data_IF_901202823798
#
_entry.id   IF_901202823798
#
_cell.length_a   1.000
_cell.length_b   1.000
_cell.length_c   1.000
_cell.angle_alpha   90.00
_cell.angle_beta   90.00
_cell.angle_gamma   90.00
#
_symmetry.space_group_name_H-M   'P 1'
#
loop_
_entity.id
_entity.type
_entity.pdbx_description
1 polymer ?
#
# COMPACT_ATOMS: atom_id res chain seq x y z
N UNK A 1 -1.49 -23.14 -8.90
CA UNK A 1 -0.84 -22.95 -7.87
C UNK A 1 -1.19 -21.57 -7.15
N UNK A 2 -1.01 -21.50 -5.79
CA UNK A 2 -0.84 -20.18 -5.10
C UNK A 2 0.60 -19.71 -5.32
N UNK A 3 0.83 -18.43 -5.48
CA UNK A 3 2.35 -17.87 -5.62
C UNK A 3 2.07 -16.83 -4.26
N UNK A 4 2.83 -16.37 -3.06
CA UNK A 4 3.41 -15.70 -1.96
C UNK A 4 4.02 -15.07 -2.16
N UNK A 5 3.91 -13.84 -1.77
CA UNK A 5 5.25 -12.59 -1.91
C UNK A 5 5.07 -12.40 -0.40
N UNK A 6 6.69 -12.27 0.10
CA UNK A 6 7.40 -11.90 1.25
C UNK A 6 7.00 -10.30 1.38
N UNK A 7 6.51 -10.08 3.03
CA UNK A 7 6.38 -8.14 3.30
C UNK A 7 7.89 -8.38 4.25
N UNK A 8 8.47 -7.22 3.33
CA UNK A 8 9.95 -6.66 3.59
C UNK A 8 10.33 -6.04 4.67
N UNK A 9 8.86 -5.51 5.00
CA UNK A 9 8.87 -4.97 6.02
C UNK A 9 8.52 -5.78 7.75
N UNK A 10 8.24 -6.69 7.56
CA UNK A 10 7.70 -7.68 8.61
C UNK A 10 8.95 -8.94 8.12
N UNK A 11 9.44 -9.49 7.49
CA UNK A 11 10.12 -10.44 7.43
C UNK A 11 11.55 -10.21 7.01
N UNK A 12 12.64 -10.66 7.76
CA UNK A 12 14.01 -10.31 7.37
C UNK A 12 14.85 -9.45 7.74
N UNK A 13 13.85 -9.10 8.64
CA UNK A 13 14.37 -7.57 9.47
C UNK A 13 15.76 -7.57 10.76
N UNK A 14 16.20 -8.83 10.40
CA UNK A 14 17.90 -9.19 11.16
C UNK A 14 18.89 -8.46 9.79
N UNK A 15 17.87 -8.37 8.93
CA UNK A 15 18.76 -7.21 7.64
C UNK A 15 18.22 -5.83 7.84
N UNK A 16 19.02 -4.97 8.33
CA UNK A 16 18.77 -3.29 8.22
C UNK A 16 18.49 -2.77 6.45
N UNK A 17 19.15 -3.43 5.90
CA UNK A 17 18.88 -2.73 4.20
C UNK A 17 18.04 -3.09 3.92
N UNK A 18 16.78 -2.97 2.89
CA UNK A 18 16.21 -3.59 2.29
C UNK A 18 16.47 -4.47 1.33
N UNK A 19 17.37 -3.99 0.49
CA UNK A 19 18.04 -5.00 -0.43
C UNK A 19 18.70 -6.07 -0.18
N UNK A 20 18.79 -6.20 0.97
CA UNK A 20 19.53 -7.70 1.51
C UNK A 20 18.32 -7.90 2.50
N UNK A 21 17.15 -7.83 2.74
CA UNK A 21 15.76 -8.40 2.61
C UNK A 21 15.47 -9.00 1.24
N UNK A 22 15.26 -8.18 0.21
CA UNK A 22 15.55 -8.98 -1.27
C UNK A 22 16.07 -10.05 -1.71
N UNK A 23 17.49 -9.93 -1.20
CA UNK A 23 18.33 -11.43 -1.78
C UNK A 23 18.10 -12.08 -0.49
N UNK A 24 17.53 -12.06 0.50
CA UNK A 24 17.20 -12.79 1.71
C UNK A 24 15.85 -13.71 0.62
N UNK A 25 14.80 -13.26 0.85
CA UNK A 25 13.67 -13.59 0.40
C UNK A 25 13.75 -14.81 -1.02
N UNK A 26 14.85 -14.08 -1.90
CA UNK A 26 15.17 -14.48 -3.00
C UNK A 26 15.84 -16.10 -2.75
N UNK A 27 16.91 -16.05 -1.68
CA UNK A 27 17.24 -17.21 -0.80
C UNK A 27 15.74 -18.28 -0.60
N UNK A 28 15.39 -17.78 -0.07
CA UNK A 28 14.17 -18.18 0.60
C UNK A 28 13.37 -19.21 -0.25
N UNK A 29 13.30 -18.58 -1.77
CA UNK A 29 12.68 -19.10 -2.70
C UNK A 29 11.64 -18.33 -3.36
N UNK A 30 11.31 -17.21 -2.74
CA UNK A 30 10.57 -16.24 -3.00
C UNK A 30 10.43 -15.80 -4.53
N UNK A 31 9.60 -15.57 -5.04
CA UNK A 31 9.48 -14.84 -6.68
C UNK A 31 9.22 -13.53 -6.46
N UNK A 32 8.20 -13.29 -5.34
CA UNK A 32 7.56 -11.83 -4.65
C UNK A 32 7.71 -11.27 -3.55
N UNK A 33 7.55 -10.18 -3.81
CA UNK A 33 7.75 -9.53 -2.11
C UNK A 33 6.62 -8.11 -2.37
N UNK A 34 6.42 -7.48 -1.44
CA UNK A 34 5.90 -6.36 -1.23
C UNK A 34 6.41 -5.73 -0.11
N UNK A 35 5.67 -4.18 -0.10
CA UNK A 35 6.19 -3.51 0.93
C UNK A 35 5.49 -2.23 1.15
N UNK A 36 5.42 -1.40 2.41
CA UNK A 36 4.47 -1.01 2.57
C UNK A 36 5.27 1.04 2.62
N UNK A 37 5.94 1.10 2.76
CA UNK A 37 6.56 2.49 3.17
C UNK A 37 7.75 2.82 2.06
N UNK A 38 7.29 2.60 0.98
CA UNK A 38 8.62 3.70 -0.29
C UNK A 38 8.79 5.00 -0.54
N UNK A 39 8.30 5.59 0.05
CA UNK A 39 8.41 6.91 0.34
C UNK A 39 9.79 6.95 1.19
N UNK A 40 9.69 6.32 1.97
CA UNK A 40 11.07 6.01 3.22
C UNK A 40 11.98 5.79 2.32
N UNK A 41 12.32 5.13 1.26
CA UNK A 41 13.75 4.62 0.72
C UNK A 41 13.96 5.05 -0.63
N UNK A 42 15.20 4.43 -1.30
CA UNK A 42 15.84 4.32 -2.40
C UNK A 42 15.19 3.72 -3.38
N UNK A 43 13.73 3.55 -4.10
CA UNK A 43 13.23 2.93 -4.98
C UNK A 43 14.20 2.50 -5.91
N UNK A 44 14.95 3.49 -6.38
CA UNK A 44 16.23 2.77 -7.64
C UNK A 44 16.85 1.99 -6.96
N UNK A 45 17.06 1.86 -6.09
CA UNK A 45 18.18 0.89 -5.29
C UNK A 45 17.43 -0.64 -4.93
N UNK A 46 16.08 -0.32 -4.76
CA UNK A 46 15.41 -1.48 -4.54
C UNK A 46 15.24 -2.24 -5.38
N UNK A 47 14.75 -1.57 -6.81
CA UNK A 47 14.37 -1.87 -7.98
C UNK A 47 15.58 -2.38 -8.91
N UNK A 48 16.97 -2.35 -8.04
CA UNK A 48 17.78 -3.03 -8.94
C UNK A 48 18.22 -4.05 -8.12
N UNK A 49 17.98 -4.17 -6.98
CA UNK A 49 18.41 -5.64 -6.34
C UNK A 49 17.58 -6.33 -6.36
N UNK A 50 15.77 -5.56 -6.62
CA UNK A 50 15.11 -6.83 -7.31
C UNK A 50 15.36 -7.39 -8.22
N UNK A 51 16.01 -6.95 -9.32
CA UNK A 51 15.98 -7.13 -10.64
C UNK A 51 17.24 -7.85 -10.62
N UNK A 52 18.46 -8.05 -9.75
CA UNK A 52 19.85 -8.71 -9.22
C UNK A 52 19.19 -9.75 -8.85
N UNK A 53 17.99 -10.18 -8.44
CA UNK A 53 17.89 -10.96 -7.20
C UNK A 53 16.89 -12.14 -7.98
N UNK A 54 16.18 -11.55 -9.38
CA UNK A 54 15.35 -11.93 -10.20
C UNK A 54 13.88 -12.07 -9.33
N UNK A 55 13.77 -10.86 -8.47
CA UNK A 55 12.38 -10.65 -7.14
C UNK A 55 11.61 -9.55 -8.09
N UNK A 56 10.21 -9.80 -7.72
CA UNK A 56 9.08 -9.03 -8.66
C UNK A 56 8.61 -8.35 -7.19
N UNK A 57 7.98 -6.72 -7.42
CA UNK A 57 7.35 -6.43 -6.40
C UNK A 57 5.72 -6.80 -6.97
N UNK A 58 4.87 -7.01 -5.77
CA UNK A 58 3.41 -7.72 -5.92
C UNK A 58 2.40 -6.92 -5.64
N UNK A 59 3.20 -5.70 -4.86
CA UNK A 59 2.00 -4.32 -4.65
C UNK A 59 3.16 -3.52 -3.09
N UNK A 60 3.04 -2.58 -3.55
CA UNK A 60 3.51 -1.55 -2.47
C UNK A 60 2.54 -0.75 -1.91
N UNK A 61 2.23 0.03 -0.61
CA UNK A 61 0.96 0.95 0.28
C UNK A 61 1.24 1.96 -0.72
N UNK A 62 -0.12 2.37 -1.03
CA UNK A 62 -0.25 3.97 -1.35
C UNK A 62 -0.45 4.86 -0.01
N UNK A 63 0.51 5.70 0.06
CA UNK A 63 0.83 6.92 0.95
C UNK A 63 0.52 7.98 0.81
N UNK A 64 0.49 9.29 2.05
CA UNK A 64 0.04 8.66 3.22
C UNK A 64 -0.73 7.92 3.77
N UNK A 65 -0.75 7.05 5.09
CA UNK A 65 -1.95 6.30 5.36
C UNK A 65 -2.77 7.53 5.73
N UNK A 66 -3.91 7.74 5.42
CA UNK A 66 -4.44 8.63 5.43
C UNK A 66 -6.11 8.32 6.12
N UNK A 67 -6.92 9.26 7.08
CA UNK A 67 -7.92 9.11 7.81
C UNK A 67 -8.70 10.19 6.81
N UNK A 68 -9.68 9.85 6.01
CA UNK A 68 -10.52 10.71 5.21
C UNK A 68 -11.70 11.01 5.66
N UNK A 69 -12.13 10.97 6.84
CA UNK A 69 -13.52 11.07 6.98
C UNK A 69 -13.33 12.22 8.44
N UNK A 70 -12.04 12.61 8.39
CA UNK A 70 -11.80 13.65 9.57
C UNK A 70 -12.25 14.78 9.26
N UNK A 71 -12.84 15.69 10.08
CA UNK A 71 -13.08 17.17 9.77
C UNK A 71 -11.64 18.00 9.67
N UNK A 72 -11.96 18.61 8.73
CA UNK A 72 -11.43 19.81 7.94
C UNK A 72 -10.34 18.95 7.30
N UNK A 73 -9.96 17.50 6.92
CA UNK A 73 -9.11 16.80 6.16
C UNK A 73 -9.14 17.75 4.62
N UNK A 74 -7.57 17.98 4.57
CA UNK A 74 -7.36 18.47 2.93
C UNK A 74 -7.24 16.97 2.10
N UNK A 75 -8.14 17.07 1.18
CA UNK A 75 -7.52 15.64 0.59
C UNK A 75 -6.70 15.75 -0.76
N UNK A 76 -6.01 17.03 -0.93
CA UNK A 76 -5.34 17.07 -1.67
C UNK A 76 -3.67 16.61 -1.59
N UNK A 77 -3.84 16.47 0.03
CA UNK A 77 -2.43 15.75 0.38
C UNK A 77 -2.60 13.97 0.66
N UNK A 78 -3.62 13.14 0.48
CA UNK A 78 -3.92 12.45 0.10
C UNK A 78 -3.43 11.96 -1.92
N UNK A 79 -4.06 13.06 -2.30
CA UNK A 79 -4.08 12.70 -3.87
C UNK A 79 -2.39 12.86 -4.48
N UNK A 80 -2.21 14.21 -4.05
CA UNK A 80 -0.39 14.09 -4.07
C UNK A 80 0.29 13.12 -3.44
N UNK A 81 0.63 12.25 -2.61
CA UNK A 81 1.08 11.44 -2.19
C UNK A 81 0.68 10.03 -3.03
N UNK A 82 -0.64 10.08 -3.24
CA UNK A 82 -1.19 8.89 -4.33
C UNK A 82 0.01 8.62 -5.71
N UNK A 83 0.07 9.81 -6.06
CA UNK A 83 0.69 10.29 -7.92
C UNK A 83 1.66 10.09 -7.53
N UNK A 84 2.61 10.16 -6.54
CA UNK A 84 3.59 10.10 -5.81
C UNK A 84 4.35 8.29 -5.61
N UNK A 85 3.23 8.02 -4.72
CA UNK A 85 3.06 6.27 -4.51
C UNK A 85 3.34 5.69 -6.25
N UNK A 86 1.97 6.09 -7.02
CA UNK A 86 2.26 5.37 -8.36
C UNK A 86 3.39 5.29 -9.21
N UNK A 87 3.92 6.96 -8.87
CA UNK A 87 5.88 7.03 -9.50
C UNK A 87 6.42 5.43 -8.41
N UNK A 88 6.50 5.49 -7.57
CA UNK A 88 7.58 4.53 -6.57
C UNK A 88 6.77 3.31 -7.45
N UNK A 89 5.90 2.86 -7.50
CA UNK A 89 5.33 1.68 -7.86
C UNK A 89 5.65 1.25 -9.44
N UNK A 90 5.94 2.39 -10.48
CA UNK A 90 6.29 2.42 -11.40
C UNK A 90 7.97 2.44 -11.21
N UNK A 91 8.78 2.79 -11.01
CA UNK A 91 10.05 2.09 -10.76
C UNK A 91 10.70 0.90 -9.93
N UNK A 92 9.46 0.53 -9.27
CA UNK A 92 9.95 -0.62 -8.93
C UNK A 92 9.13 -1.92 -9.34
N UNK A 93 8.52 -1.58 -10.26
CA UNK A 93 7.58 -2.73 -11.55
C UNK A 93 6.39 -2.92 -10.38
N UNK A 94 6.19 -2.44 -9.34
CA UNK A 94 4.91 -2.79 -8.88
C UNK A 94 3.56 -3.18 -9.34
N UNK A 95 2.71 -3.77 -10.15
CA UNK A 95 1.58 -3.41 -11.14
C UNK A 95 0.26 -3.27 -10.30
N UNK A 96 0.85 -2.57 -8.11
CA UNK A 96 -0.47 -2.41 -7.40
C UNK A 96 -0.24 -1.80 -6.38
N UNK A 97 -1.10 -1.21 -6.26
CA UNK A 97 -1.12 0.18 -4.96
C UNK A 97 -2.18 -0.50 -3.92
N UNK A 98 -1.62 -0.61 -2.73
CA UNK A 98 -2.90 -1.34 -1.56
C UNK A 98 -2.97 0.22 -1.03
N UNK A 99 -4.36 0.10 -0.75
CA UNK A 99 -4.89 1.59 -0.11
C UNK A 99 -6.10 0.86 1.32
N UNK A 100 -5.56 1.13 2.45
CA UNK A 100 -6.34 1.34 4.03
C UNK A 100 -7.76 2.35 3.68
N UNK A 101 -8.42 2.09 4.27
CA UNK A 101 -9.31 2.70 4.75
C UNK A 101 -8.97 3.83 5.27
N UNK A 102 -8.17 4.07 6.37
CA UNK A 102 -7.60 4.92 7.82
C UNK A 102 -9.01 4.53 8.68
N UNK A 103 -8.73 5.70 9.22
CA UNK A 103 -9.52 5.67 10.88
C UNK A 103 -10.80 6.61 10.89
N UNK A 104 -11.96 5.87 11.27
CA UNK A 104 -13.08 6.49 11.32
C UNK A 104 -13.21 7.63 11.91
N UNK A 105 -14.18 8.67 12.00
CA UNK A 105 -14.44 10.03 12.96
C UNK A 105 -15.74 9.48 14.02
N UNK A 106 -15.39 9.40 15.38
CA UNK A 106 -16.55 8.65 16.02
C UNK A 106 -17.92 10.06 16.21
N UNK A 107 -17.28 11.41 15.35
CA UNK A 107 -18.30 12.08 15.62
C UNK A 107 -19.88 12.31 14.25
N UNK A 108 -19.29 11.26 13.00
CA UNK A 108 -20.41 11.06 12.23
C UNK A 108 -20.44 9.50 12.13
N UNK A 109 -22.16 8.82 11.87
CA UNK A 109 -22.31 7.77 11.76
C UNK A 109 -21.68 7.56 10.62
N UNK A 110 -21.24 5.74 10.32
CA UNK A 110 -20.33 5.07 9.21
C UNK A 110 -21.11 4.73 8.35
N UNK A 111 -22.30 5.14 8.07
CA UNK A 111 -22.66 4.73 6.69
C UNK A 111 -22.15 6.03 5.95
N UNK A 112 -22.40 7.30 6.66
CA UNK A 112 -21.98 8.76 6.06
C UNK A 112 -20.17 8.42 5.69
N UNK A 113 -19.73 8.45 6.21
CA UNK A 113 -17.88 7.57 6.48
C UNK A 113 -17.87 6.78 5.23
N UNK A 114 -18.44 5.93 4.69
CA UNK A 114 -18.54 4.69 3.69
C UNK A 114 -18.47 5.49 2.56
N UNK A 115 -19.94 6.52 2.51
CA UNK A 115 -20.04 7.17 1.77
C UNK A 115 -18.97 8.21 0.94
N UNK A 116 -18.63 8.53 2.21
CA UNK A 116 -17.26 9.58 1.52
C UNK A 116 -16.07 8.83 1.47
N UNK A 117 -15.88 7.81 2.00
CA UNK A 117 -14.59 6.76 1.17
C UNK A 117 -14.51 6.17 0.16
N UNK A 118 -16.31 5.76 -0.78
CA UNK A 118 -16.74 5.33 -1.69
C UNK A 118 -16.50 6.69 -2.82
N UNK A 119 -16.89 7.83 -2.76
CA UNK A 119 -16.25 8.86 -3.59
C UNK A 119 -15.03 9.36 -3.35
N UNK A 120 -13.99 8.90 -2.82
CA UNK A 120 -12.13 9.36 -2.64
C UNK A 120 -11.97 8.27 -3.42
N UNK A 121 -12.11 7.37 -3.13
CA UNK A 121 -11.55 5.78 -3.55
C UNK A 121 -11.74 5.69 -5.71
N UNK A 122 -13.25 6.14 -5.50
CA UNK A 122 -13.47 6.23 -6.77
C UNK A 122 -13.06 7.39 -7.79
N UNK A 123 -12.36 8.64 -7.07
CA UNK A 123 -11.78 9.72 -7.74
C UNK A 123 -9.46 8.69 -7.42
N UNK A 124 -9.65 8.36 -6.29
CA UNK A 124 -8.24 7.54 -6.24
C UNK A 124 -8.03 6.49 -7.63
N UNK A 125 -9.11 5.64 -7.69
CA UNK A 125 -8.71 4.75 -8.67
C UNK A 125 -8.74 5.27 -10.28
N UNK A 126 -9.40 6.13 -10.45
CA UNK A 126 -9.30 7.05 -11.73
C UNK A 126 -7.95 7.43 -12.36
N UNK A 127 -7.19 8.11 -10.96
CA UNK A 127 -5.65 8.35 -11.44
C UNK A 127 -4.61 7.15 -11.18
N UNK A 128 -5.37 5.81 -10.49
CA UNK A 128 -4.09 4.97 -10.69
C UNK A 128 -4.65 3.85 -11.94
N UNK A 129 -5.65 3.90 -12.26
CA UNK A 129 -5.70 3.20 -13.74
C UNK A 129 -5.37 3.56 -14.85
N UNK A 130 -6.07 5.24 -15.15
CA UNK A 130 -5.05 6.17 -16.08
C UNK A 130 -3.22 5.64 -16.18
N UNK A 131 -2.60 5.54 -14.21
CA UNK A 131 -1.32 5.34 -14.80
C UNK A 131 -1.34 4.25 -15.17
N UNK A 132 -2.10 3.25 -15.46
CA UNK A 132 -1.65 1.80 -15.56
C UNK A 132 -1.56 0.98 -13.95
N UNK A 133 -1.99 1.25 -13.38
CA UNK A 133 -1.55 0.79 -11.86
C UNK A 133 -3.29 0.61 -10.67
N UNK A 134 -2.91 -1.31 -10.56
CA UNK A 134 -4.57 -1.74 -10.01
C UNK A 134 -4.05 -0.96 -8.31
N UNK A 135 -5.25 -0.37 -8.20
CA UNK A 135 -5.81 -0.22 -6.57
C UNK A 135 -6.28 -1.34 -6.47
N UNK A 136 -6.01 -1.57 -5.01
CA UNK A 136 -6.75 -2.64 -3.95
C UNK A 136 -6.61 -2.16 -2.86
N UNK A 137 -8.07 -2.69 -2.53
CA UNK A 137 -8.75 -2.14 -0.68
C UNK A 137 -7.87 -3.06 0.06
N UNK A 138 -7.67 -3.00 1.31
CA UNK A 138 -7.09 -3.46 2.21
C UNK A 138 -8.75 -3.43 3.71
N UNK A 139 -9.33 -4.15 3.83
CA UNK A 139 -10.12 -4.73 5.03
C UNK A 139 -8.70 -4.96 6.27
N UNK A 140 -9.29 -3.76 7.17
CA UNK A 140 -8.23 -4.99 8.08
C UNK A 140 -9.06 -5.22 9.22
N UNK A 141 -8.38 -5.75 10.71
CA UNK A 141 -8.73 -6.45 12.03
C UNK A 141 -9.35 -5.39 12.55
N UNK A 142 -10.02 -5.17 12.88
CA UNK A 142 -10.83 -3.91 13.59
C UNK A 142 -11.00 -4.33 15.26
N UNK A 143 -10.98 -5.85 15.51
CA UNK A 143 -11.17 -6.26 16.75
C UNK A 143 -9.85 -6.10 18.03
N UNK A 144 -8.24 -6.58 17.09
CA UNK A 144 -6.84 -6.20 17.69
C UNK A 144 -6.36 -5.58 17.34
N UNK A 145 -6.17 -5.15 16.17
CA UNK A 145 -4.86 -4.33 15.69
C UNK A 145 -5.21 -2.80 14.99
N UNK A 146 -6.45 -2.84 14.42
CA UNK A 146 -6.99 -1.62 13.65
C UNK A 146 -8.27 -1.10 14.49
N UNK A 147 -8.27 -0.92 15.88
CA UNK A 147 -9.67 -0.53 16.00
C UNK A 147 -10.23 0.57 15.89
N UNK A 148 -11.39 1.20 15.27
CA UNK A 148 -11.90 2.21 14.56
C UNK A 148 -11.47 2.05 12.75
N UNK A 149 -10.92 1.33 12.98
CA UNK A 149 -10.58 1.30 10.86
C UNK A 149 -11.62 1.21 10.39
N UNK A 150 -12.25 1.75 9.00
CA UNK A 150 -13.86 1.94 8.25
C UNK A 150 -14.24 0.69 7.78
N UNK A 151 -12.94 0.11 6.82
CA UNK A 151 -13.24 -1.45 6.39
C UNK A 151 -12.33 -2.48 6.93
N UNK A 152 -13.46 -3.21 7.63
CA UNK A 152 -13.35 -4.25 8.22
C UNK A 152 -13.96 -5.48 7.58
N UNK A 153 -14.67 -5.42 6.00
CA UNK A 153 -15.32 -6.37 5.34
C UNK A 153 -15.28 -6.41 3.85
N UNK A 154 -15.45 -7.42 3.06
CA UNK A 154 -15.40 -7.24 1.42
C UNK A 154 -16.64 -6.94 1.48
N UNK A 155 -17.69 -7.17 2.09
CA UNK A 155 -19.33 -7.08 1.68
C UNK A 155 -19.92 -5.61 1.59
#
# INVERSE_FOLDING_TARGET
MTTFAANIELLYTEHEKFEDRIAAAATDGFKFVEMWMSSLQDVHSLAAAAKANGIQFSSVLAEPRFSFTMPGVDLNVFFDGLKSSIENAKILGSPRLVLGSGMGFPGKKRPAQLDTLAEVFTDAAKIAEEAGIELVLEPVNTRHDHPGALLDRTE
#
